data_IF_167938760275
#
_entry.id   IF_167938760275
#
_cell.length_a   1.000
_cell.length_b   1.000
_cell.length_c   1.000
_cell.angle_alpha   90.00
_cell.angle_beta   90.00
_cell.angle_gamma   90.00
#
_symmetry.space_group_name_H-M   'P 1'
#
loop_
_entity.id
_entity.type
_entity.pdbx_description
1 polymer ?
#
# COMPACT_ATOMS: atom_id res chain seq x y z
N UNK A 1 -0.93 -20.45 37.37
CA UNK A 1 -2.24 -19.32 37.27
C UNK A 1 -1.78 -18.85 35.38
N UNK A 2 -3.04 -18.79 35.16
CA UNK A 2 -2.48 -17.96 33.80
C UNK A 2 -2.98 -16.43 34.09
N UNK A 3 -1.61 -15.71 33.35
CA UNK A 3 -1.24 -14.09 33.91
C UNK A 3 -2.56 -13.66 33.14
N UNK A 4 -3.39 -12.99 33.34
CA UNK A 4 -4.42 -11.90 32.77
C UNK A 4 -3.70 -11.43 31.59
N UNK A 5 -3.37 -11.55 30.26
CA UNK A 5 -2.80 -11.25 29.52
C UNK A 5 -3.32 -9.54 28.92
N UNK A 6 -2.31 -8.44 28.98
CA UNK A 6 -2.60 -7.07 29.44
C UNK A 6 -4.28 -6.74 27.98
N UNK A 7 -4.86 -5.74 28.03
CA UNK A 7 -5.62 -4.84 27.21
C UNK A 7 -4.59 -4.73 26.25
N UNK A 8 -3.36 -4.38 26.36
CA UNK A 8 -2.22 -3.79 24.79
C UNK A 8 -2.16 -5.57 24.00
N UNK A 9 -1.49 -6.33 24.82
CA UNK A 9 -1.48 -7.73 24.29
C UNK A 9 -2.04 -8.17 23.20
N UNK A 10 -3.50 -8.18 24.11
CA UNK A 10 -4.82 -8.51 23.30
C UNK A 10 -5.27 -7.73 22.27
N UNK A 11 -4.77 -6.63 22.07
CA UNK A 11 -5.19 -5.69 20.96
C UNK A 11 -4.07 -5.99 19.88
N UNK A 12 -3.14 -5.99 20.05
CA UNK A 12 -1.67 -6.50 19.10
C UNK A 12 -1.61 -7.95 18.55
N UNK A 13 -2.42 -8.83 19.31
CA UNK A 13 -2.89 -10.43 18.63
C UNK A 13 -4.02 -10.60 18.09
N UNK A 14 -4.57 -9.66 18.20
CA UNK A 14 -6.10 -9.25 17.57
C UNK A 14 -6.12 -8.59 16.13
N UNK A 15 -4.72 -7.72 16.38
CA UNK A 15 -5.01 -7.02 15.00
C UNK A 15 -3.62 -7.68 13.75
N UNK A 16 -2.79 -8.83 14.84
CA UNK A 16 -1.76 -9.82 13.82
C UNK A 16 -2.50 -10.56 13.36
N UNK A 17 -3.48 -11.72 14.12
CA UNK A 17 -4.38 -12.48 13.44
C UNK A 17 -5.21 -12.53 12.34
N UNK A 18 -6.03 -11.00 12.65
CA UNK A 18 -6.98 -10.35 11.28
C UNK A 18 -6.19 -10.27 9.93
N UNK A 19 -4.61 -9.23 10.18
CA UNK A 19 -4.41 -8.76 9.66
C UNK A 19 -3.41 -9.97 8.64
N UNK A 20 -2.78 -10.82 9.00
CA UNK A 20 -2.45 -12.11 8.59
C UNK A 20 -2.54 -13.30 9.11
N UNK A 21 -3.85 -14.04 8.80
CA UNK A 21 -4.88 -14.61 9.49
C UNK A 21 -3.72 -16.30 8.81
N UNK A 22 -2.84 -16.10 8.03
CA UNK A 22 -1.86 -17.70 7.22
C UNK A 22 -1.19 -17.82 8.83
N UNK A 23 -0.07 -16.34 9.48
CA UNK A 23 0.64 -16.70 10.05
C UNK A 23 0.44 -17.35 11.48
N UNK A 24 -1.45 -17.17 11.57
CA UNK A 24 -1.96 -17.66 12.58
C UNK A 24 -1.37 -17.05 14.42
N UNK A 25 -1.72 -18.24 15.11
CA UNK A 25 -1.72 -17.67 16.50
C UNK A 25 -0.62 -17.94 17.35
N UNK A 26 0.28 -18.35 16.85
CA UNK A 26 1.60 -18.60 17.57
C UNK A 26 2.09 -17.38 17.18
N UNK A 27 2.69 -17.02 18.32
CA UNK A 27 3.96 -16.11 18.29
C UNK A 27 5.15 -16.82 17.38
N UNK A 28 5.52 -17.53 17.46
CA UNK A 28 6.93 -17.84 16.93
C UNK A 28 6.56 -17.60 15.46
N UNK A 29 5.54 -17.64 14.61
CA UNK A 29 5.53 -17.28 13.09
C UNK A 29 5.66 -16.35 12.57
N UNK A 30 5.66 -15.07 13.93
CA UNK A 30 5.82 -13.54 13.78
C UNK A 30 7.46 -13.63 13.59
N UNK A 31 8.35 -14.19 13.89
CA UNK A 31 9.58 -13.88 14.07
C UNK A 31 10.78 -15.10 13.48
N UNK A 32 9.92 -16.05 12.87
CA UNK A 32 10.69 -17.36 12.59
C UNK A 32 12.10 -17.57 11.71
N UNK A 33 12.23 -16.26 11.13
CA UNK A 33 13.02 -16.18 10.26
C UNK A 33 14.58 -15.33 11.18
N UNK A 34 13.93 -14.74 12.19
CA UNK A 34 15.07 -14.01 13.45
C UNK A 34 15.16 -12.72 12.66
N UNK A 35 14.57 -11.82 12.13
CA UNK A 35 15.23 -10.72 11.60
C UNK A 35 15.59 -9.72 12.29
N UNK A 36 15.17 -9.80 13.17
CA UNK A 36 15.33 -9.08 14.12
C UNK A 36 16.96 -8.73 14.79
N UNK A 37 17.31 -9.92 15.31
CA UNK A 37 18.74 -10.22 15.35
C UNK A 37 19.74 -10.38 14.02
N UNK A 38 19.40 -10.89 12.89
CA UNK A 38 20.36 -11.63 11.70
C UNK A 38 20.39 -10.40 10.31
N UNK A 39 19.47 -9.98 10.40
CA UNK A 39 18.74 -9.10 9.17
C UNK A 39 19.70 -7.44 9.47
N UNK A 40 20.64 -6.87 8.79
CA UNK A 40 21.72 -6.11 8.63
C UNK A 40 20.72 -4.77 8.51
N UNK A 41 20.39 -4.08 9.23
CA UNK A 41 19.56 -2.79 8.56
C UNK A 41 20.52 -1.43 8.63
N UNK A 42 21.90 -1.49 8.63
CA UNK A 42 22.71 -0.32 8.30
C UNK A 42 22.55 0.34 7.32
N UNK A 43 22.74 1.93 7.27
CA UNK A 43 22.83 2.53 6.23
C UNK A 43 23.62 2.54 5.58
N UNK A 44 24.88 1.82 5.63
CA UNK A 44 26.13 1.75 4.91
C UNK A 44 25.90 0.64 4.13
N UNK A 45 24.52 0.05 4.06
CA UNK A 45 24.21 -1.40 3.05
C UNK A 45 24.03 -1.20 2.15
N UNK A 46 23.38 0.25 1.51
CA UNK A 46 22.52 0.78 0.87
C UNK A 46 23.26 1.29 -0.38
N UNK A 47 23.46 0.77 -1.49
CA UNK A 47 24.73 1.41 -2.38
C UNK A 47 23.73 2.67 -3.32
N UNK A 48 23.07 3.76 -2.69
CA UNK A 48 22.55 4.94 -3.39
C UNK A 48 23.37 5.14 -4.52
N UNK A 49 22.22 5.48 -5.78
CA UNK A 49 22.70 5.56 -7.42
C UNK A 49 22.20 6.63 -7.53
N UNK A 50 20.60 6.63 -7.54
CA UNK A 50 19.60 7.76 -7.62
C UNK A 50 19.64 8.95 -7.78
N UNK A 51 19.62 10.09 -9.11
CA UNK A 51 20.42 11.52 -8.64
C UNK A 51 18.97 12.20 -8.18
N UNK A 52 19.28 13.16 -7.17
CA UNK A 52 18.95 13.91 -6.69
C UNK A 52 19.27 15.16 -7.25
N UNK A 53 17.95 16.23 -7.09
CA UNK A 53 17.70 17.34 -7.46
C UNK A 53 17.19 18.59 -6.29
N UNK A 54 17.26 19.66 -6.28
CA UNK A 54 16.72 20.51 -5.19
C UNK A 54 15.75 21.25 -5.82
N UNK A 55 14.70 21.25 -5.09
CA UNK A 55 13.22 21.74 -5.49
C UNK A 55 13.38 23.22 -5.18
N UNK A 56 13.79 23.85 -5.01
CA UNK A 56 14.31 25.11 -5.01
C UNK A 56 14.97 25.67 -6.09
N UNK A 57 15.79 24.88 -6.75
CA UNK A 57 16.39 25.34 -7.87
C UNK A 57 16.28 25.05 -9.21
N UNK A 58 15.33 23.56 -9.53
CA UNK A 58 14.78 22.89 -10.74
C UNK A 58 13.62 23.75 -11.00
N UNK A 59 13.29 24.52 -12.15
CA UNK A 59 11.88 24.84 -12.45
C UNK A 59 10.95 23.27 -12.63
N UNK A 60 9.60 23.98 -13.18
CA UNK A 60 8.79 22.67 -12.86
C UNK A 60 8.80 22.28 -14.61
N UNK A 61 9.36 23.24 -15.43
CA UNK A 61 9.16 22.70 -16.59
C UNK A 61 10.43 21.51 -16.87
N UNK A 62 11.49 21.98 -16.52
CA UNK A 62 12.88 21.13 -16.20
C UNK A 62 12.24 19.84 -15.65
N UNK A 63 11.77 19.47 -14.52
CA UNK A 63 11.43 18.61 -13.58
C UNK A 63 10.69 17.81 -14.75
N UNK A 64 9.38 18.40 -15.36
CA UNK A 64 8.79 17.39 -16.64
C UNK A 64 9.54 17.43 -17.93
N UNK A 65 10.48 17.88 -18.35
CA UNK A 65 11.44 17.54 -19.23
C UNK A 65 12.06 16.16 -19.32
N UNK A 66 12.58 16.56 -17.95
CA UNK A 66 14.27 15.78 -17.70
C UNK A 66 13.47 14.08 -16.51
N UNK A 67 12.56 14.34 -16.35
CA UNK A 67 12.07 13.03 -15.30
C UNK A 67 10.71 12.61 -15.58
N UNK A 68 10.08 13.82 -15.35
CA UNK A 68 8.33 13.29 -15.35
C UNK A 68 7.93 12.52 -17.07
N UNK A 69 7.99 13.19 -18.00
CA UNK A 69 8.18 12.62 -19.53
C UNK A 69 8.84 11.70 -19.84
N UNK A 70 9.89 11.37 -19.29
CA UNK A 70 11.07 10.24 -19.88
C UNK A 70 10.88 9.69 -18.37
N UNK A 71 10.37 8.98 -17.94
CA UNK A 71 10.00 8.24 -16.75
C UNK A 71 11.05 7.89 -16.29
N UNK A 72 12.03 9.36 -15.75
CA UNK A 72 13.40 8.73 -15.15
C UNK A 72 12.65 8.82 -13.15
N UNK A 73 13.03 8.02 -12.45
CA UNK A 73 13.03 8.16 -11.50
C UNK A 73 14.21 9.57 -10.79
N UNK A 74 13.53 10.41 -9.79
CA UNK A 74 14.63 10.92 -9.35
C UNK A 74 14.17 11.16 -7.90
N UNK A 75 15.06 11.74 -6.51
CA UNK A 75 14.99 12.53 -5.42
C UNK A 75 15.26 13.48 -5.27
N UNK A 76 14.10 13.96 -4.59
CA UNK A 76 13.98 15.55 -4.99
C UNK A 76 14.23 16.12 -3.11
N UNK A 77 14.99 17.17 -3.59
CA UNK A 77 15.75 17.53 -1.89
C UNK A 77 14.47 18.88 -1.30
N UNK A 78 14.77 19.71 -0.44
CA UNK A 78 13.84 20.87 -0.09
C UNK A 78 12.52 20.73 -0.55
N UNK A 79 11.63 19.77 -1.24
CA UNK A 79 10.53 19.97 -1.48
C UNK A 79 9.49 20.02 -0.41
N UNK A 80 10.00 19.82 1.09
CA UNK A 80 9.14 20.11 2.54
C UNK A 80 9.68 21.20 3.42
N UNK A 81 9.89 22.29 2.94
CA UNK A 81 11.10 23.18 4.00
C UNK A 81 10.00 24.40 4.42
N UNK A 82 8.66 24.29 4.20
CA UNK A 82 7.81 25.16 4.99
C UNK A 82 6.64 23.92 5.81
N UNK A 83 7.04 22.68 5.90
CA UNK A 83 5.98 21.30 6.23
C UNK A 83 6.29 21.59 7.90
N UNK A 84 5.26 21.93 8.90
CA UNK A 84 4.85 21.75 10.03
C UNK A 84 5.22 20.08 10.31
N UNK A 85 5.11 19.36 9.42
CA UNK A 85 5.32 17.85 9.84
C UNK A 85 7.17 17.55 10.48
N UNK A 86 7.45 18.27 9.64
CA UNK A 86 8.94 18.25 10.30
C UNK A 86 9.25 18.49 11.48
N UNK A 87 8.41 19.34 12.44
CA UNK A 87 8.54 19.57 13.42
C UNK A 87 7.35 18.58 14.20
N UNK A 88 6.36 18.62 13.95
CA UNK A 88 5.34 17.75 14.59
C UNK A 88 4.94 16.33 14.75
N UNK A 89 5.61 15.81 13.56
CA UNK A 89 5.79 14.10 13.19
C UNK A 89 6.65 13.73 14.00
N UNK A 90 6.51 13.60 15.47
CA UNK A 90 7.15 12.52 16.36
C UNK A 90 6.40 11.56 17.12
N UNK A 91 6.87 10.53 17.37
CA UNK A 91 6.10 10.16 18.32
C UNK A 91 5.62 10.24 19.36
N UNK A 92 6.14 10.91 20.14
CA UNK A 92 5.76 11.89 21.16
C UNK A 92 4.60 12.67 20.92
N UNK A 93 4.70 13.64 20.04
CA UNK A 93 3.85 14.49 19.56
C UNK A 93 2.43 13.75 18.79
N UNK A 94 2.70 12.84 17.99
CA UNK A 94 1.46 12.02 16.97
C UNK A 94 0.79 10.76 18.38
N UNK A 95 1.61 10.76 19.21
CA UNK A 95 0.67 9.78 20.44
C UNK A 95 0.29 10.86 21.53
N UNK A 96 0.88 12.19 21.58
CA UNK A 96 0.11 13.03 22.37
C UNK A 96 -1.48 13.37 21.85
N UNK A 97 -1.35 13.92 20.72
CA UNK A 97 -2.20 14.43 19.88
C UNK A 97 -3.69 13.18 19.40
N UNK A 98 -3.01 12.13 19.16
CA UNK A 98 -3.75 11.23 18.29
C UNK A 98 -4.03 10.01 19.37
N UNK A 99 -3.47 9.88 20.07
CA UNK A 99 -3.42 8.63 21.24
C UNK A 99 -4.82 7.48 21.30
N UNK A 100 -6.32 8.04 20.97
CA UNK A 100 -7.23 7.52 21.05
C UNK A 100 -7.17 6.87 19.52
N UNK A 101 -6.84 7.22 18.71
CA UNK A 101 -7.42 7.52 17.28
C UNK A 101 -6.95 5.99 15.91
N UNK A 102 -7.72 5.43 15.92
CA UNK A 102 -7.35 4.64 14.70
C UNK A 102 -6.80 4.44 13.89
N UNK A 103 -5.69 3.63 13.30
CA UNK A 103 -4.78 3.55 11.84
C UNK A 103 -5.17 2.40 11.78
N UNK A 104 -5.22 2.09 10.02
CA UNK A 104 -5.17 1.05 9.44
C UNK A 104 -4.11 0.73 9.41
N UNK A 105 -3.49 -0.84 9.87
CA UNK A 105 -2.42 -1.29 9.93
C UNK A 105 -2.30 -2.85 9.31
N UNK A 106 -3.58 -2.88 8.15
CA UNK A 106 -3.37 -4.01 7.78
C UNK A 106 -5.15 -4.43 7.17
N UNK A 107 -5.34 -5.45 6.22
CA UNK A 107 -6.33 -6.03 6.06
C UNK A 107 -7.01 -7.29 6.77
N UNK A 108 -7.93 -7.55 6.68
CA UNK A 108 -8.20 -8.84 7.18
C UNK A 108 -9.08 -10.17 5.81
N UNK A 109 -9.19 -11.42 5.68
CA UNK A 109 -9.05 -12.47 4.68
C UNK A 109 -10.32 -11.57 3.91
N UNK A 110 -11.21 -10.72 4.21
CA UNK A 110 -12.57 -10.22 3.65
C UNK A 110 -12.28 -8.58 2.76
N UNK A 111 -10.91 -8.19 2.80
CA UNK A 111 -10.60 -6.65 2.32
C UNK A 111 -10.92 -5.62 4.00
N UNK A 112 -11.39 -6.12 5.06
CA UNK A 112 -11.87 -5.26 6.02
C UNK A 112 -10.52 -4.20 6.70
N UNK A 113 -10.72 -3.39 6.70
CA UNK A 113 -9.33 -3.02 7.39
C UNK A 113 -8.94 -2.84 8.86
N UNK A 114 -8.12 -3.38 9.38
CA UNK A 114 -7.92 -4.12 10.49
C UNK A 114 -6.76 -2.50 10.72
N UNK A 115 -7.37 -1.87 12.33
CA UNK A 115 -7.14 -0.49 12.58
C UNK A 115 -6.73 -0.98 14.33
N UNK A 116 -5.45 -0.03 14.49
CA UNK A 116 -4.95 -0.53 15.90
C UNK A 116 -4.80 1.09 15.87
N UNK A 117 -5.43 1.53 17.47
CA UNK A 117 -5.06 2.72 18.35
C UNK A 117 -3.49 3.71 18.33
N UNK A 118 -3.28 4.59 18.28
CA UNK A 118 -1.66 5.04 17.60
C UNK A 118 -1.06 4.61 19.03
N UNK A 119 -1.64 4.83 20.28
CA UNK A 119 -0.50 4.35 21.25
C UNK A 119 -0.44 2.94 21.65
N UNK A 120 -1.10 2.58 20.84
CA UNK A 120 -1.06 0.79 20.86
C UNK A 120 0.44 0.12 20.02
N UNK A 121 0.08 0.99 18.48
CA UNK A 121 1.13 0.95 17.29
C UNK A 121 2.07 1.33 18.00
N UNK A 122 2.19 2.45 18.27
CA UNK A 122 3.68 3.65 19.09
C UNK A 122 4.26 2.42 20.18
N UNK A 123 3.71 2.12 20.87
CA UNK A 123 4.41 0.90 21.77
C UNK A 123 4.59 -0.23 21.05
N UNK A 124 4.54 -0.76 20.37
CA UNK A 124 4.54 -2.20 19.13
C UNK A 124 5.76 -1.63 18.09
N UNK A 125 5.90 -0.43 18.07
CA UNK A 125 6.86 -0.13 16.91
C UNK A 125 7.67 -0.50 18.21
N UNK A 126 7.90 -0.02 19.04
CA UNK A 126 9.05 0.28 20.42
C UNK A 126 9.51 -1.02 20.90
N UNK A 127 8.36 -2.43 20.52
CA UNK A 127 8.79 -3.25 21.50
C UNK A 127 8.76 -4.39 20.25
N UNK A 128 8.18 -4.67 19.46
CA UNK A 128 8.31 -6.03 18.14
C UNK A 128 9.51 -6.34 18.00
N UNK A 129 9.48 -7.86 17.85
CA UNK A 129 10.87 -8.47 17.04
C UNK A 129 10.25 -8.70 15.54
N UNK A 130 8.96 -8.60 15.49
CA UNK A 130 8.23 -9.44 14.10
C UNK A 130 8.77 -9.29 13.20
N UNK A 131 9.83 -10.62 12.32
CA UNK A 131 10.02 -10.12 10.86
C UNK A 131 9.89 -9.41 9.86
N UNK A 132 8.77 -9.34 9.64
CA UNK A 132 7.89 -8.47 8.98
C UNK A 132 6.82 -7.69 9.61
N UNK A 133 7.23 -6.35 10.49
CA UNK A 133 5.70 -5.87 11.78
C UNK A 133 5.09 -5.20 10.92
N UNK A 134 3.47 -5.03 11.43
CA UNK A 134 2.61 -4.69 11.13
C UNK A 134 2.68 -3.00 11.23
N UNK A 135 2.23 -2.26 10.00
CA UNK A 135 3.03 -1.44 9.16
C UNK A 135 1.70 -0.26 8.90
N UNK A 136 1.72 0.76 9.39
CA UNK A 136 0.42 1.61 9.07
C UNK A 136 0.08 2.28 7.72
N UNK A 137 -0.67 1.86 6.84
CA UNK A 137 -0.80 2.36 5.76
C UNK A 137 -2.24 3.19 5.74
N UNK A 138 -2.63 4.28 6.01
CA UNK A 138 -4.24 4.93 6.34
C UNK A 138 -4.10 5.94 5.59
N UNK A 139 -5.54 6.02 4.86
CA UNK A 139 -6.05 6.67 3.45
C UNK A 139 -7.48 7.40 3.90
N UNK A 140 -7.48 7.33 5.10
CA UNK A 140 -8.75 8.45 5.29
C UNK A 140 -8.18 9.50 6.24
N UNK A 141 -7.23 10.27 5.88
CA UNK A 141 -6.63 12.01 6.22
C UNK A 141 -6.32 12.48 5.00
N UNK A 142 -7.16 12.99 4.67
CA UNK A 142 -7.81 13.72 3.72
C UNK A 142 -8.99 13.78 2.38
N UNK A 143 -10.29 14.54 2.04
CA UNK A 143 -10.91 13.87 1.06
C UNK A 143 -10.41 14.21 0.00
N UNK A 144 -10.32 13.81 -1.44
CA UNK A 144 -9.81 14.24 -2.37
C UNK A 144 -9.60 15.36 -2.50
N UNK A 145 -8.40 16.07 -2.20
CA UNK A 145 -7.99 17.47 -1.85
C UNK A 145 -6.81 17.64 -3.47
N UNK A 146 -7.07 18.70 -3.84
CA UNK A 146 -6.08 18.95 -4.90
C UNK A 146 -4.63 19.12 -3.97
N UNK A 147 -3.74 18.76 -4.39
CA UNK A 147 -2.21 18.71 -4.19
C UNK A 147 -1.58 19.05 -5.45
N UNK A 148 -0.95 20.17 -4.68
CA UNK A 148 0.03 21.09 -5.73
C UNK A 148 1.56 20.34 -5.43
N UNK A 149 2.00 19.59 -6.39
CA UNK A 149 3.43 19.53 -7.00
C UNK A 149 3.84 20.70 -7.65
N UNK A 150 4.66 21.19 -7.42
CA UNK A 150 5.45 22.43 -8.13
C UNK A 150 4.29 23.73 -8.46
N UNK A 151 3.21 23.37 -7.71
CA UNK A 151 2.30 24.73 -8.42
C UNK A 151 0.68 24.05 -9.17
N UNK A 152 1.09 22.97 -9.48
CA UNK A 152 0.22 22.88 -11.02
C UNK A 152 -1.61 21.31 -10.11
N UNK A 153 -2.16 21.72 -10.23
CA UNK A 153 -3.51 21.32 -10.15
C UNK A 153 -3.28 19.65 -10.41
N UNK A 154 -2.52 18.41 -9.98
CA UNK A 154 -2.38 17.22 -10.34
C UNK A 154 -3.76 16.37 -9.89
N UNK A 155 -4.68 16.02 -10.57
CA UNK A 155 -6.10 15.11 -9.95
C UNK A 155 -5.34 13.52 -9.32
N UNK A 156 -5.20 14.38 -8.06
CA UNK A 156 -4.47 13.27 -6.85
C UNK A 156 -5.53 12.37 -6.36
N UNK A 157 -5.24 10.80 -6.49
CA UNK A 157 -6.05 9.97 -5.68
C UNK A 157 -5.79 10.13 -4.42
N UNK A 158 -5.99 9.12 -3.25
CA UNK A 158 -6.01 9.36 -2.10
C UNK A 158 -4.65 9.20 -1.67
N UNK A 159 -4.19 10.02 -0.64
CA UNK A 159 -3.06 10.05 0.07
C UNK A 159 -2.94 9.08 1.23
N UNK A 160 -1.55 8.67 1.55
CA UNK A 160 -1.65 7.73 2.54
C UNK A 160 -0.67 8.25 3.56
N UNK A 161 -1.05 8.49 4.95
CA UNK A 161 -0.23 8.39 5.90
C UNK A 161 0.57 7.35 6.31
N UNK A 162 1.69 7.19 6.25
CA UNK A 162 2.51 5.63 6.78
C UNK A 162 3.93 5.94 7.75
N UNK A 163 3.71 5.27 8.72
CA UNK A 163 4.13 4.88 9.37
C UNK A 163 4.43 3.43 9.62
N UNK A 164 5.68 3.08 10.40
CA UNK A 164 6.32 1.49 10.12
C UNK A 164 7.51 1.67 11.30
N UNK A 165 7.33 0.71 11.79
CA UNK A 165 9.16 -0.14 12.82
C UNK A 165 10.19 0.06 11.50
N UNK A 166 10.89 -0.81 11.82
CA UNK A 166 12.48 -1.19 10.88
C UNK A 166 12.06 -2.45 10.79
N UNK A 167 12.68 -3.08 9.51
CA UNK A 167 11.93 -4.39 8.89
C UNK A 167 10.76 -4.09 8.32
N UNK A 168 9.57 -3.54 8.99
CA UNK A 168 8.44 -3.02 8.01
C UNK A 168 8.38 -2.56 7.05
N UNK A 169 7.59 -2.81 5.53
CA UNK A 169 7.58 -1.99 4.23
C UNK A 169 6.68 -2.09 3.41
N UNK A 170 6.69 -2.28 2.51
CA UNK A 170 5.88 -2.47 1.10
C UNK A 170 6.92 -3.90 0.05
N UNK A 171 6.43 -4.75 -0.23
CA UNK A 171 7.24 -5.60 -1.13
C UNK A 171 6.97 -5.21 -2.97
N UNK A 172 7.54 -5.93 -3.62
CA UNK A 172 8.08 -4.84 -4.84
C UNK A 172 6.51 -5.48 -5.62
N UNK A 173 6.58 -4.19 -6.20
CA UNK A 173 4.73 -3.98 -6.76
C UNK A 173 5.42 -2.79 -7.99
N UNK A 174 4.15 -2.56 -8.93
CA UNK A 174 3.58 -1.74 -9.53
C UNK A 174 2.61 -0.86 -9.40
N UNK A 175 2.60 0.35 -8.98
CA UNK A 175 1.12 1.23 -8.98
C UNK A 175 -0.18 1.33 -10.11
N UNK A 176 -0.71 1.25 -9.62
CA UNK A 176 -2.70 0.60 -10.25
C UNK A 176 -2.47 1.69 -11.17
N UNK A 177 -3.34 1.34 -12.41
CA UNK A 177 -3.81 2.36 -13.53
C UNK A 177 -2.75 3.21 -13.75
N UNK A 178 -1.23 2.80 -13.93
CA UNK A 178 -0.02 3.38 -14.70
C UNK A 178 -0.25 4.92 -13.61
N UNK A 179 -0.57 4.77 -12.74
CA UNK A 179 -0.03 6.35 -11.81
C UNK A 179 1.38 6.37 -11.51
N UNK A 180 1.33 7.26 -11.20
CA UNK A 180 3.03 7.78 -11.07
C UNK A 180 3.02 7.78 -9.58
N UNK A 181 3.88 8.05 -8.52
CA UNK A 181 3.81 8.44 -7.09
C UNK A 181 5.16 9.31 -6.39
N UNK A 182 4.59 9.93 -5.67
CA UNK A 182 5.43 10.58 -4.65
C UNK A 182 5.64 10.21 -3.58
N UNK A 183 7.32 10.37 -2.94
CA UNK A 183 6.84 9.67 -1.48
C UNK A 183 7.79 10.72 -0.62
N UNK A 184 7.17 11.60 -0.13
CA UNK A 184 7.77 12.57 1.06
C UNK A 184 8.03 11.63 2.79
N UNK A 185 9.24 11.63 2.97
CA UNK A 185 9.84 10.76 4.06
C UNK A 185 10.03 12.21 5.29
N UNK A 186 9.67 12.21 6.75
CA UNK A 186 9.33 13.13 7.47
C UNK A 186 10.43 12.57 8.48
N UNK A 187 10.26 11.39 8.71
CA UNK A 187 11.13 10.72 9.72
C UNK A 187 11.71 9.68 9.14
N UNK A 188 12.80 8.82 9.99
CA UNK A 188 13.64 7.78 9.38
C UNK A 188 14.42 7.81 8.36
N UNK A 189 14.89 6.16 7.77
CA UNK A 189 14.93 5.95 6.67
C UNK A 189 14.88 4.97 5.86
N UNK A 190 14.64 5.15 4.46
CA UNK A 190 13.93 4.10 4.00
C UNK A 190 14.81 3.21 2.71
N UNK A 191 15.37 2.07 2.70
CA UNK A 191 15.72 1.39 1.27
C UNK A 191 14.80 1.68 0.18
N UNK A 192 15.53 1.37 -0.60
CA UNK A 192 14.31 1.19 -2.13
C UNK A 192 15.57 0.55 -2.81
N UNK A 193 15.19 -0.16 -3.51
CA UNK A 193 15.48 -0.63 -4.95
C UNK A 193 14.11 -0.56 -6.10
N UNK A 194 14.22 -0.03 -7.17
CA UNK A 194 13.45 0.28 -8.69
C UNK A 194 14.31 -0.60 -9.78
N UNK A 195 13.65 -1.10 -10.54
CA UNK A 195 13.44 -1.51 -11.48
C UNK A 195 12.45 -1.09 -13.11
N UNK A 196 13.63 -0.67 -14.21
CA UNK A 196 12.44 -0.32 -15.36
C UNK A 196 10.96 -1.52 -15.80
N UNK A 197 9.97 -0.50 -16.24
CA UNK A 197 8.63 -1.29 -16.39
C UNK A 197 9.30 -2.67 -17.56
N UNK A 198 10.23 -2.66 -18.08
CA UNK A 198 10.21 -3.39 -19.22
C UNK A 198 10.98 -4.73 -18.58
N UNK A 199 11.60 -4.59 -17.45
CA UNK A 199 11.74 -5.72 -16.52
C UNK A 199 10.85 -6.80 -16.13
N UNK A 200 11.38 -8.09 -16.50
CA UNK A 200 10.57 -9.10 -16.52
C UNK A 200 10.36 -9.41 -15.03
N UNK A 201 8.53 -9.90 -15.15
CA UNK A 201 8.44 -10.32 -13.61
C UNK A 201 8.86 -11.44 -13.10
N UNK A 202 9.52 -12.24 -13.33
CA UNK A 202 10.53 -13.61 -13.15
C UNK A 202 11.68 -13.67 -12.26
N UNK A 203 12.63 -12.18 -12.77
CA UNK A 203 13.70 -11.68 -12.17
C UNK A 203 13.71 -11.27 -10.90
N UNK A 204 12.53 -10.27 -11.08
CA UNK A 204 12.30 -9.12 -9.55
C UNK A 204 11.30 -10.17 -9.26
N UNK A 205 10.39 -10.94 -9.12
CA UNK A 205 9.24 -11.52 -7.76
C UNK A 205 10.80 -12.70 -7.62
N UNK A 206 10.21 -12.60 -5.57
CA UNK A 206 10.47 -13.84 -5.31
C UNK A 206 9.68 -15.40 -5.61
N UNK A 207 10.61 -16.36 -6.21
CA UNK A 207 10.21 -17.55 -6.40
C UNK A 207 9.72 -18.42 -5.33
N UNK A 208 8.59 -19.40 -5.83
CA UNK A 208 7.74 -19.37 -5.13
C UNK A 208 8.25 -20.61 -4.06
N UNK A 209 9.47 -20.94 -3.91
CA UNK A 209 10.57 -21.33 -2.20
C UNK A 209 10.66 -20.41 -1.98
N UNK A 210 10.35 -19.06 -2.24
CA UNK A 210 11.17 -18.13 -1.12
C UNK A 210 10.38 -17.37 -0.30
N UNK A 211 10.63 -17.46 0.88
CA UNK A 211 10.62 -16.66 2.10
C UNK A 211 9.06 -16.97 2.59
N UNK A 212 8.39 -18.36 1.94
CA UNK A 212 7.74 -19.19 2.88
C UNK A 212 6.08 -17.93 2.93
N UNK A 213 5.59 -18.09 4.03
CA UNK A 213 4.18 -17.28 4.28
C UNK A 213 4.29 -15.85 4.93
N UNK A 214 6.24 -15.29 4.37
CA UNK A 214 6.46 -13.98 4.13
C UNK A 214 6.96 -13.48 2.80
N UNK A 215 6.75 -14.90 1.63
CA UNK A 215 7.08 -14.78 0.60
C UNK A 215 7.13 -12.88 -0.02
N UNK A 216 6.19 -12.46 0.10
CA UNK A 216 5.87 -11.17 -0.64
C UNK A 216 5.64 -9.79 0.04
N UNK A 217 6.76 -9.95 1.24
CA UNK A 217 6.97 -9.66 2.34
C UNK A 217 8.17 -8.34 1.84
N UNK A 218 8.22 -7.35 2.33
CA UNK A 218 9.84 -5.79 1.58
C UNK A 218 11.12 -6.91 2.01
N UNK A 219 11.04 -6.88 3.41
CA UNK A 219 12.49 -7.98 3.62
C UNK A 219 12.80 -9.28 3.55
N UNK A 220 11.34 -10.15 3.42
CA UNK A 220 11.92 -10.98 2.36
C UNK A 220 12.50 -11.16 0.99
N UNK A 221 11.78 -9.46 0.30
CA UNK A 221 12.24 -9.22 -1.46
C UNK A 221 13.91 -9.27 -1.03
N UNK A 222 14.37 -7.68 -0.12
CA UNK A 222 16.21 -8.12 0.00
C UNK A 222 16.58 -9.24 1.11
N UNK A 223 15.89 -10.27 1.38
CA UNK A 223 16.76 -11.39 1.40
C UNK A 223 16.79 -12.34 0.49
N UNK A 224 16.04 -12.44 -0.26
CA UNK A 224 16.12 -13.26 -1.83
C UNK A 224 16.20 -13.40 -2.82
N UNK A 225 16.02 -12.35 -2.81
CA UNK A 225 15.81 -10.91 -4.56
C UNK A 225 17.21 -10.42 -4.83
N UNK A 226 17.29 -9.78 -3.61
CA UNK A 226 18.06 -8.31 -3.39
C UNK A 226 19.71 -9.09 -3.94
N UNK A 227 19.84 -10.04 -3.46
CA UNK A 227 21.49 -10.49 -3.66
C UNK A 227 21.62 -11.56 -5.23
N UNK A 228 20.70 -11.82 -5.39
CA UNK A 228 20.66 -11.66 -7.04
C UNK A 228 20.94 -10.93 -7.85
N UNK A 229 20.18 -9.69 -7.70
CA UNK A 229 20.78 -8.06 -8.57
C UNK A 229 22.39 -7.81 -7.98
N UNK A 230 22.71 -8.33 -7.46
CA UNK A 230 24.37 -8.25 -7.29
C UNK A 230 25.35 -9.25 -7.71
N UNK A 231 24.68 -10.29 -8.33
CA UNK A 231 25.31 -11.20 -8.85
C UNK A 231 26.27 -11.21 -10.23
N UNK A 232 27.27 -11.24 -10.93
CA UNK A 232 27.98 -10.84 -12.01
C UNK A 232 27.50 -11.58 -13.18
N UNK A 233 26.20 -12.08 -13.00
CA UNK A 233 25.28 -12.86 -14.28
C UNK A 233 23.58 -12.04 -14.20
N UNK A 234 23.81 -11.46 -13.36
CA UNK A 234 22.47 -10.06 -13.03
C UNK A 234 22.51 -9.38 -14.83
N UNK A 235 21.30 -9.46 -15.40
CA UNK A 235 21.13 -8.62 -16.78
C UNK A 235 21.71 -7.22 -16.16
N UNK A 236 22.60 -6.51 -17.17
CA UNK A 236 22.68 -5.15 -17.21
C UNK A 236 21.76 -4.03 -17.28
N UNK A 237 21.58 -4.33 -18.39
CA UNK A 237 19.75 -3.36 -18.94
C UNK A 237 18.79 -3.77 -17.95
N UNK A 238 18.42 -4.48 -16.69
CA UNK A 238 18.05 -4.54 -15.37
C UNK A 238 18.64 -4.25 -14.40
N UNK A 239 19.60 -3.35 -14.01
CA UNK A 239 20.36 -3.16 -12.94
C UNK A 239 19.61 -2.39 -11.95
N UNK A 240 19.39 -2.92 -10.60
CA UNK A 240 18.40 -2.13 -9.80
C UNK A 240 18.82 -0.70 -9.47
N UNK A 241 17.96 0.48 -9.63
CA UNK A 241 18.62 1.93 -9.11
C UNK A 241 17.84 1.82 -7.71
N UNK A 242 19.04 1.65 -6.85
CA UNK A 242 18.87 2.27 -5.63
C UNK A 242 18.77 2.89 -4.68
N UNK A 243 18.10 3.04 -3.56
CA UNK A 243 17.90 4.87 -2.94
C UNK A 243 17.90 4.20 -1.84
N UNK A 244 18.82 5.30 -0.73
CA UNK A 244 19.11 5.39 0.89
C UNK A 244 17.84 6.84 0.99
N UNK A 245 16.55 6.85 1.10
CA UNK A 245 15.81 7.89 0.97
C UNK A 245 16.13 8.56 2.73
N UNK A 246 16.19 9.35 2.81
CA UNK A 246 17.00 10.51 4.08
C UNK A 246 15.19 11.51 4.50
N UNK A 247 15.69 11.73 5.87
CA UNK A 247 14.45 12.47 6.31
C UNK A 247 14.48 14.14 5.44
N UNK A 248 13.25 14.04 5.00
CA UNK A 248 12.99 15.65 4.15
C UNK A 248 13.42 15.33 2.81
N UNK A 249 13.82 13.99 2.08
CA UNK A 249 14.11 13.88 0.69
C UNK A 249 12.50 13.38 -0.13
N UNK A 250 12.13 13.05 -0.54
CA UNK A 250 10.88 13.26 -1.51
C UNK A 250 11.08 12.27 -2.75
N UNK A 251 10.97 10.94 -2.89
CA UNK A 251 10.84 10.38 -4.36
C UNK A 251 9.74 10.31 -4.76
N UNK A 252 10.10 10.46 -6.29
CA UNK A 252 9.07 10.39 -7.26
C UNK A 252 9.60 9.05 -7.95
N UNK A 253 8.46 8.87 -8.24
CA UNK A 253 7.92 7.07 -8.28
C UNK A 253 7.21 6.92 -10.14
N UNK A 254 7.91 6.96 -11.18
CA UNK A 254 7.51 7.16 -12.88
C UNK A 254 6.32 5.86 -12.76
N UNK A 255 5.15 6.38 -13.57
CA UNK A 255 4.05 4.91 -13.50
C UNK A 255 5.15 4.26 -14.20
N UNK A 256 4.65 2.58 -14.31
CA UNK A 256 5.26 1.27 -14.45
C UNK A 256 6.16 0.99 -13.96
N UNK A 257 7.14 1.90 -13.25
CA UNK A 257 8.49 1.55 -12.17
C UNK A 257 7.92 0.27 -11.20
N UNK A 258 8.61 -1.00 -11.62
CA UNK A 258 8.94 -1.57 -10.58
C UNK A 258 9.76 -1.36 -9.18
N UNK A 259 9.16 -1.20 -8.02
CA UNK A 259 9.57 -0.70 -6.98
C UNK A 259 9.05 -1.40 -5.32
N UNK A 260 10.34 -1.55 -4.73
CA UNK A 260 10.23 -2.80 -2.92
C UNK A 260 11.01 -1.20 -2.08
N UNK A 261 10.13 -1.50 -0.87
CA UNK A 261 10.66 -0.07 -0.05
C UNK A 261 10.72 -1.02 1.40
N UNK A 262 11.52 -0.69 2.04
CA UNK A 262 12.44 -1.68 3.53
C UNK A 262 12.55 -0.04 4.51
N UNK A 263 11.56 -0.22 5.48
CA UNK A 263 11.97 0.84 6.51
C UNK A 263 13.17 0.10 7.34
N UNK A 264 14.57 1.26 7.30
CA UNK A 264 15.42 0.64 7.60
C UNK A 264 15.46 0.97 9.49
N UNK A 265 14.47 2.19 9.63
CA UNK A 265 14.30 2.63 10.96
C UNK A 265 12.75 2.50 11.16
N UNK A 266 12.72 3.28 12.91
CA UNK A 266 11.27 3.59 12.77
C UNK A 266 11.24 5.22 11.72
N UNK A 267 9.82 4.84 10.78
CA UNK A 267 9.61 5.96 9.33
C UNK A 267 8.37 6.25 9.55
N UNK A 268 8.20 8.02 9.45
CA UNK A 268 7.04 8.66 9.23
C UNK A 268 7.14 9.06 7.94
N UNK A 269 5.87 9.32 7.05
CA UNK A 269 6.05 9.44 5.61
C UNK A 269 4.41 9.52 5.12
N UNK A 270 4.34 10.32 4.19
CA UNK A 270 3.43 10.22 3.03
C UNK A 270 3.61 10.33 1.88
N UNK A 271 2.61 9.70 1.19
CA UNK A 271 2.83 9.19 0.19
C UNK A 271 1.38 9.17 -0.74
N UNK A 272 1.54 9.59 -2.32
CA UNK A 272 0.01 9.73 -3.23
C UNK A 272 0.40 9.36 -4.46
N UNK A 273 -0.16 8.86 -5.09
CA UNK A 273 -0.61 8.56 -6.37
C UNK A 273 -0.95 9.65 -7.45
N UNK A 274 -0.69 9.81 -8.34
CA UNK A 274 -1.25 11.03 -9.38
C UNK A 274 -1.12 10.40 -10.65
N UNK A 275 -1.95 11.27 -11.89
CA UNK A 275 -2.28 10.70 -12.98
C UNK A 275 -2.48 11.92 -14.08
N UNK A 276 -1.21 11.85 -15.27
CA UNK A 276 -1.71 13.41 -16.37
C UNK A 276 -2.12 12.82 -16.97
N UNK A 277 -2.82 11.54 -17.38
CA UNK A 277 -2.97 10.36 -18.67
C UNK A 277 -5.07 10.88 -18.32
N UNK A 278 -5.41 10.94 -17.01
CA UNK A 278 -6.66 11.53 -16.77
C UNK A 278 -6.55 12.66 -17.13
N UNK A 279 -5.70 13.97 -17.20
CA UNK A 279 -6.37 15.54 -17.29
C UNK A 279 -6.01 15.17 -18.89
N UNK A 280 -5.06 14.54 -19.59
CA UNK A 280 -5.46 14.22 -21.40
C UNK A 280 -6.22 13.39 -21.59
N UNK A 281 -6.95 12.80 -20.92
CA UNK A 281 -7.76 12.13 -21.64
C UNK A 281 -9.65 12.82 -21.23
N UNK A 282 -9.35 13.25 -20.27
CA UNK A 282 -10.68 14.32 -19.79
C UNK A 282 -10.68 15.82 -21.30
N UNK A 283 -9.43 15.97 -21.58
CA UNK A 283 -9.67 17.00 -22.98
C UNK A 283 -9.89 16.10 -24.14
N UNK A 284 -9.05 14.91 -24.22
CA UNK A 284 -9.22 14.32 -25.81
C UNK A 284 -10.09 12.44 -26.03
N UNK A 285 -10.95 12.56 -24.77
CA UNK A 285 -11.56 11.57 -24.78
C UNK A 285 -12.57 11.88 -23.48
N UNK A 286 -13.52 12.83 -23.25
CA UNK A 286 -14.17 13.12 -22.34
C UNK A 286 -15.33 11.91 -22.16
N UNK A 287 -15.78 11.45 -23.25
CA UNK A 287 -16.12 10.00 -22.99
C UNK A 287 -15.72 8.80 -22.58
N UNK A 288 -14.58 8.62 -22.62
CA UNK A 288 -13.75 7.73 -21.79
C UNK A 288 -13.23 7.94 -20.21
N UNK A 289 -13.26 9.62 -20.05
CA UNK A 289 -12.67 10.01 -18.68
C UNK A 289 -13.82 10.18 -17.77
N UNK A 290 -15.34 10.20 -18.10
CA UNK A 290 -16.37 9.29 -17.95
C UNK A 290 -16.46 8.22 -17.12
N UNK A 291 -16.29 7.73 -17.84
CA UNK A 291 -15.61 5.89 -17.30
C UNK A 291 -14.67 5.61 -16.16
N UNK A 292 -13.66 6.35 -16.89
CA UNK A 292 -12.01 6.67 -15.51
C UNK A 292 -12.59 6.91 -14.04
N UNK A 293 -13.62 7.94 -14.02
CA UNK A 293 -14.16 9.12 -12.79
C UNK A 293 -15.16 8.02 -12.03
N UNK A 294 -15.00 6.87 -12.30
CA UNK A 294 -16.57 5.97 -11.84
C UNK A 294 -15.48 4.88 -11.12
N UNK A 295 -14.43 4.58 -11.64
CA UNK A 295 -13.73 3.45 -11.56
C UNK A 295 -13.13 3.48 -9.66
N UNK A 296 -14.13 2.15 -9.51
CA UNK A 296 -13.47 2.08 -7.82
C UNK A 296 -11.95 1.65 -7.54
N UNK A 297 -11.54 2.47 -7.28
CA UNK A 297 -9.64 1.95 -7.02
C UNK A 297 -9.47 1.25 -5.62
N UNK A 298 -10.40 0.93 -4.72
CA UNK A 298 -10.43 -0.22 -3.72
C UNK A 298 -10.96 -1.42 -4.71
N UNK A 299 -11.75 -1.65 -5.27
CA UNK A 299 -11.72 -3.29 -6.46
C UNK A 299 -10.75 -4.03 -6.79
N UNK A 300 -10.68 -5.08 -6.55
CA UNK A 300 -9.55 -5.97 -6.80
C UNK A 300 -9.38 -6.03 -8.67
N UNK A 301 -8.79 -5.51 -9.67
CA UNK A 301 -9.00 -5.82 -11.01
C UNK A 301 -7.88 -6.74 -11.23
N UNK A 302 -8.57 -7.53 -12.27
CA UNK A 302 -8.09 -8.93 -12.45
C UNK A 302 -6.72 -9.30 -13.16
N UNK A 303 -6.79 -7.91 -14.20
CA UNK A 303 -5.52 -8.17 -15.16
C UNK A 303 -4.43 -6.59 -14.19
N UNK A 304 -4.19 -6.17 -13.04
CA UNK A 304 -3.70 -5.28 -12.86
C UNK A 304 -2.92 -5.79 -11.39
N UNK A 305 -1.46 -5.53 -11.69
CA UNK A 305 -0.65 -5.83 -10.18
C UNK A 305 -1.53 -5.08 -8.79
N UNK A 306 -2.23 -5.39 -7.60
CA UNK A 306 -3.01 -5.41 -6.87
C UNK A 306 -1.89 -4.11 -6.16
N UNK A 307 -2.28 -2.78 -5.66
CA UNK A 307 -1.26 -2.20 -5.01
C UNK A 307 -1.51 -2.71 -3.16
N UNK A 308 -2.63 -3.49 -3.07
CA UNK A 308 -2.79 -3.88 -1.53
C UNK A 308 -1.78 -4.45 -0.87
N UNK A 309 -1.17 -3.69 -0.01
CA UNK A 309 -0.23 -4.53 1.06
C UNK A 309 -0.41 -4.93 1.57
N UNK A 310 -1.61 -6.26 0.96
CA UNK A 310 -2.22 -7.08 2.19
C UNK A 310 -1.94 -8.21 1.28
N UNK A 311 -1.06 -8.93 2.35
CA UNK A 311 -0.42 -10.47 1.82
C UNK A 311 -1.57 -11.48 1.71
N UNK A 312 -2.49 -11.42 0.82
CA UNK A 312 -3.01 -12.60 0.40
C UNK A 312 -2.45 -13.37 -0.95
N UNK A 313 -2.74 -14.88 -1.14
CA UNK A 313 -2.10 -15.55 -2.63
C UNK A 313 -3.43 -16.58 -2.38
N UNK A 314 -4.69 -16.47 -3.35
CA UNK A 314 -5.63 -17.59 -3.25
C UNK A 314 -5.44 -18.32 -4.22
N UNK A 315 -4.80 -19.49 -3.50
CA UNK A 315 -5.03 -20.95 -3.88
C UNK A 315 -5.87 -21.13 -4.81
N UNK A 316 -5.54 -21.52 -6.39
CA UNK A 316 -6.76 -22.16 -7.12
C UNK A 316 -6.15 -23.37 -8.13
N UNK A 317 -6.54 -24.78 -7.09
CA UNK A 317 -5.61 -25.67 -7.92
C UNK A 317 -6.65 -26.57 -9.15
N UNK A 318 -5.92 -27.10 -9.93
CA UNK A 318 -6.56 -28.34 -10.75
C UNK A 318 -7.18 -28.02 -12.28
N UNK A 319 -7.18 -27.73 -13.45
CA UNK A 319 -6.81 -27.64 -14.55
C UNK A 319 -8.25 -29.03 -14.41
N UNK A 320 -9.47 -28.49 -14.96
CA UNK A 320 -10.32 -30.07 -15.74
C UNK A 320 -10.83 -29.65 -17.56
N UNK A 321 -10.27 -30.57 -17.96
CA UNK A 321 -10.66 -30.12 -19.49
C UNK A 321 -12.02 -29.65 -20.08
N UNK A 322 -11.88 -28.37 -20.87
CA UNK A 322 -13.29 -28.19 -21.97
C UNK A 322 -13.09 -29.36 -22.52
N UNK A 323 -14.18 -30.36 -22.82
CA UNK A 323 -15.26 -30.73 -23.66
C UNK A 323 -15.83 -30.29 -24.81
N UNK A 324 -16.17 -30.46 -25.73
CA UNK A 324 -17.54 -29.48 -26.25
C UNK A 324 -18.48 -30.57 -27.00
N UNK A 325 -19.34 -29.91 -27.67
CA UNK A 325 -20.53 -30.53 -28.37
C UNK A 325 -21.34 -31.62 -27.45
N UNK A 326 -22.22 -31.70 -27.50
CA UNK A 326 -23.62 -31.17 -28.76
C UNK A 326 -25.10 -31.38 -28.09
N UNK A 327 -25.81 -30.27 -28.78
CA UNK A 327 -27.21 -30.33 -29.36
C UNK A 327 -28.27 -31.17 -28.43
N UNK A 328 -29.90 -30.37 -28.37
CA UNK A 328 -30.56 -30.91 -27.98
C UNK A 328 -31.89 -31.61 -27.01
N UNK A 329 -32.94 -32.03 -26.65
CA UNK A 329 -33.94 -31.47 -27.21
C UNK A 329 -34.96 -30.76 -26.17
N UNK A 330 -36.15 -30.53 -26.73
CA UNK A 330 -37.50 -29.69 -25.99
C UNK A 330 -38.03 -30.47 -25.15
N UNK A 331 -38.78 -30.02 -23.80
CA UNK A 331 -40.04 -30.50 -23.67
C UNK A 331 -40.39 -29.39 -22.49
N UNK A 332 -41.33 -28.93 -22.33
CA UNK A 332 -42.87 -28.64 -21.68
C UNK A 332 -43.87 -29.51 -21.13
N UNK A 333 -44.53 -29.51 -20.46
CA UNK A 333 -45.36 -28.79 -20.03
C UNK A 333 -45.66 -28.34 -19.09
N UNK A 334 -47.03 -27.50 -18.15
CA UNK A 334 -47.90 -26.70 -17.83
C UNK A 334 -48.50 -27.81 -16.06
N UNK A 335 -48.28 -27.23 -15.40
CA UNK A 335 -49.41 -27.23 -14.45
C UNK A 335 -49.78 -25.99 -13.63
N UNK A 336 -50.96 -25.58 -13.67
CA UNK A 336 -51.62 -23.98 -12.90
C UNK A 336 -52.18 -23.97 -11.92
N UNK A 337 -52.21 -23.55 -10.75
CA UNK A 337 -53.44 -22.88 -10.23
C UNK A 337 -53.57 -21.65 -9.37
N UNK A 338 -54.39 -20.84 -9.55
CA UNK A 338 -54.74 -19.54 -8.92
C UNK A 338 -55.13 -19.82 -7.72
N UNK A 339 -55.28 -19.05 -6.87
CA UNK A 339 -56.04 -17.95 -6.12
C UNK A 339 -55.51 -17.17 -5.00
N UNK A 340 -55.87 -16.47 -4.04
CA UNK A 340 -56.63 -15.04 -4.42
C UNK A 340 -55.99 -13.72 -3.93
N UNK A 341 -56.68 -12.81 -3.75
CA UNK A 341 -57.02 -11.70 -3.34
C UNK A 341 -57.17 -11.57 -1.17
N UNK A 342 -57.19 -10.48 -0.29
CA UNK A 342 -57.06 -9.04 -0.55
C UNK A 342 -56.79 -8.48 0.72
N UNK A 343 -56.31 -7.03 1.04
CA UNK A 343 -56.54 -6.61 2.21
C UNK A 343 -55.95 -4.72 2.16
N UNK A 344 -56.24 -4.58 2.03
CA UNK A 344 -56.00 -2.63 1.98
C UNK A 344 -55.83 -2.51 3.47
N UNK A 345 -55.30 -1.62 4.44
CA UNK A 345 -55.58 -0.45 4.96
C UNK A 345 -54.36 0.14 5.14
N UNK A 346 -54.62 1.92 5.09
CA UNK A 346 -53.83 3.09 5.29
C UNK A 346 -54.37 3.52 6.40
N UNK A 347 -53.53 4.22 7.66
CA UNK A 347 -53.96 5.05 8.44
C UNK A 347 -52.20 5.55 8.72
N UNK A 348 -52.59 7.20 8.18
CA UNK A 348 -50.79 8.07 9.02
C UNK A 348 -52.21 9.19 10.13
N UNK A 349 -50.85 9.26 11.11
CA UNK A 349 -50.67 10.71 11.47
C UNK A 349 -49.26 10.84 12.70
N UNK A 350 -48.66 11.58 12.38
CA UNK A 350 -47.52 12.75 13.34
C UNK A 350 -47.71 12.60 15.01
N UNK A 351 -46.68 13.50 15.07
CA UNK A 351 -46.36 13.77 16.92
C UNK A 351 -45.91 14.57 17.69
N UNK A 352 -45.94 14.87 18.60
CA UNK A 352 -45.87 16.18 19.55
C UNK A 352 -45.29 15.56 20.77
N UNK A 353 -44.07 16.38 21.63
CA UNK A 353 -43.56 17.25 21.97
C UNK A 353 -41.93 17.34 22.91
N UNK A 354 -41.02 18.00 22.55
CA UNK A 354 -40.13 18.11 23.42
C UNK A 354 -40.39 18.55 24.73
N UNK A 355 -39.22 17.91 26.17
CA UNK A 355 -39.45 18.94 27.31
C UNK A 355 -38.13 18.76 27.71
N UNK A 356 -37.74 20.43 27.72
CA UNK A 356 -36.75 21.21 27.88
C UNK A 356 -36.39 20.66 29.80
N UNK A 357 -35.35 20.20 30.60
CA UNK A 357 -34.89 20.85 31.79
C UNK A 357 -33.46 20.78 31.51
#
# INVERSE_FOLDING_TARGET
>A
MSSKRSKYERRIRSAKLKARSELGDSPHSWYSCKYADNFNLSLSTVHDCCPRIDACKVAYEEFVAEYEHPYQPVVIHNAQTDWKAGENWTLKLLDKKYHNERFKCGEDDKGCPVKLKMKYFIRYMKENEDDSPLYIFDANYGEASATYLFGLLLIAFKAWFVMGPPRSGTGIHIDPLGTSAWNALVRGYKRWCLFPPRTPKELVKPKPSDGGKNRNEAISWFVYVYPRTQASDWPTEYAPLEILQCPGETVFVPGGWWHVVLNLTNTIAVTQNFCRWLAALRINRPDLAKIADNINLSEHFPDVPSSSSSSCSSSSSRSSSYCSTCTSTNQSPEKMRQSNTSGLHSVSRSPTPKRRR
#
